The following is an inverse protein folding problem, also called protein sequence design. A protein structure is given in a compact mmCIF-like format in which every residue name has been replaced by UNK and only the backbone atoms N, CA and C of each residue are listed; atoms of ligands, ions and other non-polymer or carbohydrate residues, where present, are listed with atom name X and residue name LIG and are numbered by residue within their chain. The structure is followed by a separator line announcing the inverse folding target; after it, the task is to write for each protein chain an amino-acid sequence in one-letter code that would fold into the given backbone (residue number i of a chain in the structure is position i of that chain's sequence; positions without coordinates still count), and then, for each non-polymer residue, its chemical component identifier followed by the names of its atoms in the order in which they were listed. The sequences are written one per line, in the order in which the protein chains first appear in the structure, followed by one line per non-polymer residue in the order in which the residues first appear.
data_IF_773581371053
#
_entry.id   IF_773581371053
#
_cell.length_a   1.000
_cell.length_b   1.000
_cell.length_c   1.000
_cell.angle_alpha   90.00
_cell.angle_beta   90.00
_cell.angle_gamma   90.00
#
_symmetry.space_group_name_H-M   'P 1'
#
loop_
_entity.id
_entity.type
_entity.pdbx_description
1 polymer ?
#
# COMPACT_ATOMS: atom_id res chain seq x y z
N UNK A 1 -58.94 7.31 -63.24
CA UNK A 1 -59.01 8.39 -62.77
C UNK A 1 -58.65 7.84 -61.44
N UNK A 2 -57.22 8.28 -60.74
CA UNK A 2 -56.36 7.39 -60.03
C UNK A 2 -56.12 8.21 -58.46
N UNK A 3 -57.36 8.12 -57.46
CA UNK A 3 -57.00 8.29 -56.16
C UNK A 3 -56.05 8.05 -55.10
N UNK A 4 -55.43 9.16 -55.12
CA UNK A 4 -54.44 8.65 -53.91
C UNK A 4 -55.07 9.74 -53.05
N UNK A 5 -54.77 9.40 -51.50
CA UNK A 5 -54.71 10.20 -50.12
C UNK A 5 -54.81 9.16 -48.82
N UNK A 6 -55.05 9.75 -47.65
CA UNK A 6 -53.73 10.10 -47.25
C UNK A 6 -53.07 9.57 -45.86
N UNK A 7 -52.21 9.40 -45.39
CA UNK A 7 -51.97 8.57 -44.20
C UNK A 7 -51.31 9.76 -43.17
N UNK A 8 -52.56 10.15 -42.10
CA UNK A 8 -52.16 11.31 -41.20
C UNK A 8 -51.66 10.27 -40.31
N UNK A 9 -50.15 10.03 -40.17
CA UNK A 9 -49.88 9.57 -38.57
C UNK A 9 -49.65 10.45 -37.68
N UNK A 10 -51.24 9.64 -36.44
CA UNK A 10 -51.19 10.61 -35.19
C UNK A 10 -49.80 10.64 -34.42
N UNK A 11 -48.88 11.03 -33.90
CA UNK A 11 -47.76 10.95 -33.39
C UNK A 11 -48.28 11.38 -31.95
N UNK A 12 -48.99 10.44 -31.05
CA UNK A 12 -49.76 10.89 -29.67
C UNK A 12 -47.96 11.45 -29.48
N UNK A 13 -47.62 12.65 -28.82
CA UNK A 13 -46.71 12.89 -28.31
C UNK A 13 -47.14 13.09 -26.33
N UNK A 14 -47.15 12.20 -25.69
CA UNK A 14 -47.66 11.57 -24.53
C UNK A 14 -46.28 12.59 -23.61
N UNK A 15 -45.85 13.43 -23.45
CA UNK A 15 -44.87 14.30 -22.52
C UNK A 15 -45.43 13.29 -21.44
N UNK A 16 -44.13 12.78 -21.00
CA UNK A 16 -44.35 11.96 -19.83
C UNK A 16 -43.60 13.45 -18.84
N UNK A 17 -44.36 13.76 -17.79
CA UNK A 17 -44.12 14.74 -17.00
C UNK A 17 -43.71 14.19 -16.04
N UNK A 18 -42.09 13.78 -16.08
CA UNK A 18 -41.10 13.38 -15.59
C UNK A 18 -41.21 14.43 -14.31
N UNK A 19 -41.80 14.24 -13.30
CA UNK A 19 -41.49 15.45 -11.77
C UNK A 19 -39.79 15.31 -11.51
N UNK A 20 -39.70 16.64 -12.48
CA UNK A 20 -38.05 17.00 -12.00
C UNK A 20 -38.18 17.74 -10.56
N UNK A 21 -38.59 16.71 -9.86
CA UNK A 21 -37.61 16.77 -8.22
C UNK A 21 -36.53 16.59 -8.88
N UNK A 22 -36.01 17.61 -9.28
CA UNK A 22 -34.33 18.42 -9.33
C UNK A 22 -33.86 17.64 -8.09
N UNK A 23 -33.22 16.51 -7.96
CA UNK A 23 -32.35 16.41 -7.53
C UNK A 23 -31.14 17.82 -6.83
N UNK A 24 -31.64 18.01 -5.64
CA UNK A 24 -30.64 18.68 -4.92
C UNK A 24 -29.29 18.10 -5.04
N UNK A 25 -28.14 18.86 -5.43
CA UNK A 25 -26.80 18.00 -5.46
C UNK A 25 -26.44 18.49 -4.27
N UNK A 26 -27.15 17.45 -3.21
CA UNK A 26 -26.65 16.93 -1.92
C UNK A 26 -25.18 16.67 -2.35
N UNK A 27 -23.79 17.48 -2.30
CA UNK A 27 -22.59 16.57 -2.88
C UNK A 27 -22.36 15.53 -1.55
N UNK A 28 -23.13 14.38 -1.41
CA UNK A 28 -23.03 13.02 -1.42
C UNK A 28 -21.64 13.01 -1.01
N UNK A 29 -21.22 13.19 0.28
CA UNK A 29 -19.80 12.99 0.26
C UNK A 29 -19.23 11.87 0.43
N UNK A 30 -18.55 11.01 -0.81
CA UNK A 30 -18.27 9.71 -0.68
C UNK A 30 -17.83 9.46 0.63
N UNK A 31 -18.55 8.15 1.46
CA UNK A 31 -18.14 7.34 2.51
C UNK A 31 -17.59 6.28 2.00
N UNK A 32 -15.80 6.05 2.40
CA UNK A 32 -15.57 5.06 2.28
C UNK A 32 -16.38 3.94 2.76
N UNK A 33 -16.54 2.96 2.28
CA UNK A 33 -16.94 1.32 2.88
C UNK A 33 -15.80 1.08 4.18
N UNK A 34 -16.51 0.70 5.74
CA UNK A 34 -15.42 0.29 6.40
C UNK A 34 -15.20 -1.11 6.21
N UNK A 35 -14.37 -2.37 6.87
CA UNK A 35 -14.05 -3.52 6.58
C UNK A 35 -13.56 -4.36 7.77
N UNK A 36 -14.26 -5.30 7.52
CA UNK A 36 -14.24 -6.53 8.78
C UNK A 36 -12.14 -7.34 8.69
N UNK A 37 -12.42 -7.02 10.02
CA UNK A 37 -10.86 -7.46 10.14
C UNK A 37 -11.04 -8.63 11.77
N UNK A 38 -10.11 -9.66 11.27
CA UNK A 38 -9.73 -10.89 12.21
C UNK A 38 -8.73 -9.98 13.09
N UNK A 39 -8.34 -10.25 14.54
CA UNK A 39 -7.35 -9.82 15.38
C UNK A 39 -6.11 -10.86 15.33
N UNK A 40 -5.82 -10.65 15.30
CA UNK A 40 -4.13 -11.34 15.89
C UNK A 40 -3.87 -11.22 17.69
N UNK A 41 -4.04 -10.23 17.47
CA UNK A 41 -3.30 -9.79 18.80
C UNK A 41 -4.57 -8.71 19.11
N UNK A 42 -4.31 -8.50 20.35
CA UNK A 42 -5.45 -7.80 21.35
C UNK A 42 -4.52 -6.89 21.36
N UNK A 43 -5.56 -5.16 20.78
CA UNK A 43 -5.19 -4.25 20.33
C UNK A 43 -5.98 -3.51 20.80
N UNK A 44 -6.13 -2.06 22.21
CA UNK A 44 -6.66 -1.45 22.97
C UNK A 44 -7.33 -0.92 21.95
N UNK A 45 -8.42 -0.73 22.87
CA UNK A 45 -9.92 0.14 22.56
C UNK A 45 -10.40 -0.61 20.81
N UNK A 46 -9.71 -1.58 20.84
CA UNK A 46 -10.37 -2.52 19.29
C UNK A 46 -10.72 -3.81 19.61
N UNK A 47 -10.37 -4.71 20.62
CA UNK A 47 -11.18 -5.96 21.02
C UNK A 47 -9.72 -6.68 21.45
N UNK A 48 -9.78 -7.93 21.83
CA UNK A 48 -9.12 -9.00 21.86
C UNK A 48 -8.47 -10.28 21.01
N UNK A 49 -7.48 -10.78 21.24
CA UNK A 49 -6.95 -11.61 20.10
C UNK A 49 -8.03 -12.71 19.33
N UNK A 50 -8.64 -12.66 18.45
CA UNK A 50 -9.43 -13.90 17.88
C UNK A 50 -11.14 -13.25 17.24
N UNK A 51 -10.76 -12.00 18.03
CA UNK A 51 -12.47 -11.02 17.43
C UNK A 51 -12.19 -10.20 16.31
N UNK A 52 -13.50 -10.61 15.18
CA UNK A 52 -13.75 -10.03 14.09
C UNK A 52 -14.45 -9.01 14.64
N UNK A 53 -13.78 -7.90 13.98
CA UNK A 53 -13.70 -6.06 14.21
C UNK A 53 -14.94 -5.40 12.86
N UNK A 54 -15.01 -4.51 13.04
CA UNK A 54 -15.34 -3.54 11.62
C UNK A 54 -14.59 -2.54 12.13
N UNK A 55 -13.82 -1.73 11.22
CA UNK A 55 -12.32 -0.84 11.14
C UNK A 55 -12.83 -0.02 9.45
N UNK A 56 -12.43 1.20 10.07
CA UNK A 56 -12.09 2.00 8.98
C UNK A 56 -10.62 1.55 8.49
N UNK A 57 -11.02 1.42 6.81
CA UNK A 57 -10.03 0.83 5.79
C UNK A 57 -8.83 1.73 5.82
N UNK A 58 -8.42 2.62 6.13
CA UNK A 58 -7.31 3.27 6.41
C UNK A 58 -6.64 2.81 7.57
N UNK A 59 -7.45 3.16 9.06
CA UNK A 59 -6.42 2.15 9.70
C UNK A 59 -6.09 0.37 9.75
N UNK A 60 -7.18 -0.50 8.72
CA UNK A 60 -6.69 -1.78 8.37
C UNK A 60 -5.43 -1.56 8.20
N UNK A 61 -5.83 -1.04 6.85
CA UNK A 61 -4.51 -0.61 5.70
C UNK A 61 -3.21 -0.37 5.88
N UNK A 62 -2.84 0.92 6.82
CA UNK A 62 -1.93 1.72 7.35
C UNK A 62 -1.48 0.78 8.72
N UNK A 63 -1.95 0.12 9.58
CA UNK A 63 -1.82 -0.06 10.81
C UNK A 63 -2.00 -1.51 10.46
N UNK A 64 -3.30 -2.10 10.83
CA UNK A 64 -3.54 -3.20 11.35
C UNK A 64 -2.98 -4.29 10.48
N UNK A 65 -2.92 -4.37 9.54
CA UNK A 65 -2.48 -5.20 8.45
C UNK A 65 -1.27 -5.41 8.17
N UNK A 66 0.03 -4.11 7.68
CA UNK A 66 1.15 -4.09 7.64
C UNK A 66 1.84 -4.55 8.97
N UNK A 67 1.79 -4.54 10.42
CA UNK A 67 2.54 -4.85 11.41
C UNK A 67 1.60 -6.21 12.19
N UNK A 68 0.97 -6.88 10.82
CA UNK A 68 0.59 -8.32 11.11
C UNK A 68 0.05 -8.70 12.65
N UNK A 69 -1.16 -7.64 13.28
CA UNK A 69 -2.04 -7.35 14.08
C UNK A 69 -3.74 -7.66 13.50
N UNK A 70 -3.76 -7.27 12.28
CA UNK A 70 -4.81 -8.78 11.88
C UNK A 70 -4.47 -9.08 10.34
N UNK A 71 -5.87 -9.62 10.02
CA UNK A 71 -6.11 -9.96 8.71
C UNK A 71 -7.21 -9.75 8.02
N UNK A 72 -7.48 -9.38 6.85
CA UNK A 72 -8.66 -8.73 5.96
C UNK A 72 -9.91 -10.44 6.27
N UNK A 73 -10.95 -9.71 6.31
CA UNK A 73 -12.11 -10.88 6.42
C UNK A 73 -13.01 -10.68 5.35
N UNK A 74 -13.05 -11.67 4.45
CA UNK A 74 -14.24 -11.49 3.36
C UNK A 74 -15.11 -11.03 4.00
N UNK A 75 -15.90 -10.22 3.27
CA UNK A 75 -17.32 -9.58 3.39
C UNK A 75 -18.03 -10.13 2.10
N UNK A 76 -19.71 -10.91 2.83
CA UNK A 76 -20.65 -11.18 2.34
C UNK A 76 -22.03 -10.59 2.50
N UNK A 77 -22.43 -9.58 1.74
CA UNK A 77 -23.39 -8.90 1.87
C UNK A 77 -23.31 -8.11 3.54
N UNK A 78 -22.10 -7.24 4.06
CA UNK A 78 -22.10 -6.82 4.80
C UNK A 78 -21.04 -7.76 6.28
N UNK A 79 -21.66 -9.05 5.82
CA UNK A 79 -21.57 -9.60 7.38
C UNK A 79 -20.15 -10.31 7.01
N UNK A 80 -19.13 -10.53 7.98
CA UNK A 80 -17.78 -11.20 7.69
C UNK A 80 -18.18 -12.78 7.58
N UNK A 81 -17.94 -13.32 6.21
CA UNK A 81 -17.56 -15.17 6.34
C UNK A 81 -16.38 -15.60 6.36
N UNK A 82 -16.39 -16.18 8.16
CA UNK A 82 -15.46 -16.83 7.97
C UNK A 82 -15.97 -18.56 8.23
N UNK A 83 -15.26 -19.45 8.28
CA UNK A 83 -15.40 -20.90 8.98
C UNK A 83 -15.32 -20.55 10.30
N UNK A 84 -16.07 -21.30 11.22
CA UNK A 84 -15.65 -21.20 12.54
C UNK A 84 -14.19 -21.98 13.14
N UNK A 85 -13.63 -22.92 12.24
CA UNK A 85 -12.54 -23.20 12.52
C UNK A 85 -10.99 -22.57 11.40
N UNK A 86 -11.32 -21.82 11.44
CA UNK A 86 -10.53 -21.08 10.13
C UNK A 86 -9.41 -20.46 10.92
N UNK A 87 -8.35 -20.76 10.85
CA UNK A 87 -7.23 -20.19 11.87
C UNK A 87 -6.40 -19.76 11.13
N UNK A 88 -5.73 -18.01 10.84
CA UNK A 88 -4.12 -17.75 10.12
C UNK A 88 -3.27 -18.71 10.54
N UNK A 89 -2.73 -19.18 9.12
CA UNK A 89 -1.12 -20.09 9.23
C UNK A 89 -0.16 -18.76 10.01
N UNK A 90 -0.15 -18.54 11.27
CA UNK A 90 0.73 -17.81 11.69
C UNK A 90 1.66 -18.76 12.20
N UNK A 91 2.77 -18.77 11.48
CA UNK A 91 4.07 -19.17 11.51
C UNK A 91 4.97 -17.81 11.56
N UNK A 92 5.09 -17.21 12.69
CA UNK A 92 5.35 -15.62 12.43
C UNK A 92 6.48 -16.18 13.72
N UNK A 93 7.52 -16.88 13.76
CA UNK A 93 9.12 -16.37 14.44
C UNK A 93 9.27 -15.19 15.00
N UNK A 94 9.21 -15.31 16.15
CA UNK A 94 9.07 -13.02 16.76
C UNK A 94 9.94 -12.40 16.14
N UNK A 95 11.05 -12.93 15.10
CA UNK A 95 12.74 -12.39 15.64
C UNK A 95 12.91 -11.76 14.38
N UNK A 96 12.24 -11.57 13.01
CA UNK A 96 12.44 -10.91 11.47
C UNK A 96 12.29 -9.77 11.45
N UNK A 97 12.13 -8.92 12.34
CA UNK A 97 12.50 -7.34 12.09
C UNK A 97 13.95 -6.94 12.71
N UNK A 98 14.23 -7.25 11.09
CA UNK A 98 15.87 -6.94 10.87
C UNK A 98 15.96 -5.62 11.37
N UNK A 99 16.83 -5.43 12.30
CA UNK A 99 17.41 -4.04 12.62
C UNK A 99 17.77 -3.43 11.47
N UNK A 100 17.01 -2.49 10.81
CA UNK A 100 17.44 -1.93 9.60
C UNK A 100 18.60 -0.88 9.88
N UNK A 101 19.72 -1.44 10.07
CA UNK A 101 20.80 -0.33 10.22
C UNK A 101 20.69 0.45 9.13
N UNK A 102 21.01 1.84 9.26
CA UNK A 102 21.30 2.60 8.00
C UNK A 102 22.25 2.56 6.96
N UNK A 103 21.77 2.57 5.64
CA UNK A 103 22.93 2.68 4.78
C UNK A 103 24.03 3.68 5.17
N UNK A 104 25.21 3.71 6.00
CA UNK A 104 25.92 4.28 6.04
C UNK A 104 26.48 4.29 4.64
N UNK A 105 26.67 5.49 4.22
CA UNK A 105 27.77 6.00 2.84
C UNK A 105 28.87 6.38 3.12
N UNK A 106 30.09 5.45 3.05
CA UNK A 106 31.21 5.73 3.90
C UNK A 106 31.76 5.72 2.03
N UNK A 107 31.81 7.28 1.40
CA UNK A 107 32.92 7.24 0.38
C UNK A 107 34.13 6.91 0.85
N UNK A 108 34.14 5.86 -0.17
CA UNK A 108 35.99 5.05 -0.31
C UNK A 108 37.01 6.24 -0.72
N UNK A 109 36.93 7.53 -0.75
CA UNK A 109 37.80 8.36 -1.81
C UNK A 109 39.11 8.77 -0.90
N UNK A 110 40.00 7.85 0.09
CA UNK A 110 40.86 8.22 1.14
C UNK A 110 42.02 7.02 1.43
N UNK A 111 42.41 6.12 0.44
CA UNK A 111 43.61 5.24 0.67
C UNK A 111 44.19 4.87 -0.69
N UNK A 112 44.82 6.18 -1.13
CA UNK A 112 46.08 6.05 -2.77
C UNK A 112 46.98 7.14 -2.60
N UNK A 113 47.23 8.33 -1.56
CA UNK A 113 48.07 9.03 -1.28
C UNK A 113 49.29 9.06 -0.57
N UNK A 114 49.56 8.29 0.22
CA UNK A 114 50.91 8.56 0.91
C UNK A 114 51.81 7.11 0.63
N UNK A 115 51.70 6.53 -0.23
CA UNK A 115 52.90 5.43 -0.65
C UNK A 115 54.22 6.30 -1.73
N UNK A 116 53.50 6.95 -1.93
CA UNK A 116 54.83 7.64 -3.12
C UNK A 116 55.94 9.28 -2.54
N UNK A 117 56.70 9.09 -1.59
CA UNK A 117 57.45 10.09 -0.84
C UNK A 117 58.03 9.07 -0.44
N UNK A 118 59.00 8.01 -0.14
CA UNK A 118 60.11 7.69 0.54
C UNK A 118 61.10 6.84 -0.75
N UNK A 119 61.27 7.19 -2.14
CA UNK A 119 62.13 6.37 -2.82
C UNK A 119 62.84 7.69 -3.56
N UNK A 120 63.96 8.52 -3.23
CA UNK A 120 64.69 9.33 -4.01
C UNK A 120 65.36 10.37 -2.62
N UNK A 121 66.73 10.15 -2.73
CA UNK A 121 67.56 10.30 -2.07
C UNK A 121 68.50 9.44 -0.96
N UNK A 122 69.61 8.40 -1.33
CA UNK A 122 70.07 8.08 -0.84
C UNK A 122 71.29 7.19 -1.49
N UNK A 123 71.54 8.30 -2.89
CA UNK A 123 72.79 7.93 -3.27
C UNK A 123 73.92 9.13 -3.10
N UNK A 124 74.88 7.97 -2.10
CA UNK A 124 76.21 8.96 -2.74
C UNK A 124 77.42 7.90 -2.33
N UNK A 125 78.47 8.12 -3.24
CA UNK A 125 80.08 7.73 -2.98
C UNK A 125 80.53 6.07 -4.05
N UNK A 126 80.37 6.98 -5.24
CA UNK A 126 81.97 5.63 -6.26
C UNK A 126 82.96 5.99 -5.10
N UNK A 127 83.53 4.63 -5.08
CA UNK A 127 84.99 4.58 -4.90
C UNK A 127 85.79 4.02 -5.92
N UNK A 128 86.95 4.87 -5.95
CA UNK A 128 88.07 4.29 -7.62
C UNK A 128 89.12 3.00 -7.23
N UNK A 129 88.78 2.85 -8.24
CA UNK A 129 89.33 1.56 -9.02
C UNK A 129 91.35 1.95 -8.13
N UNK A 130 91.44 0.51 -7.90
CA UNK A 130 93.34 0.63 -7.78
C UNK A 130 93.84 -0.97 -7.90
N UNK A 131 94.52 -0.97 -9.20
CA UNK A 131 95.07 -2.37 -9.79
C UNK A 131 96.67 -1.96 -10.09
#
# INVERSE_FOLDING_TARGET
MTTLLNITTRRSISALRYSNTLCQARRCKFKKADTHVYLLKAVDGLGERGDIVEVGLGHARNYLVPFKLAYYVPRLRGKAVLPSDWKPNAQTSQDDIAEITPAIWSDTSEIKSTEKVARTMSDPLQRPFIQ
#
